data_IF_074704418246
#
_entry.id   IF_074704418246
#
_cell.length_a   1.000
_cell.length_b   1.000
_cell.length_c   1.000
_cell.angle_alpha   90.00
_cell.angle_beta   90.00
_cell.angle_gamma   90.00
#
_symmetry.space_group_name_H-M   'P 1'
#
loop_
_entity.id
_entity.type
_entity.pdbx_description
1 polymer ?
#
# COMPACT_ATOMS: atom_id res chain seq x y z
N UNK A 1 19.51 -47.12 41.16
CA UNK A 1 19.84 -46.08 40.19
C UNK A 1 19.16 -46.21 38.63
N UNK A 2 18.27 -45.60 38.86
CA UNK A 2 17.57 -45.88 37.10
C UNK A 2 16.23 -46.67 37.50
N UNK A 3 15.17 -46.46 36.83
CA UNK A 3 14.58 -45.06 35.96
C UNK A 3 13.41 -46.01 35.16
N UNK A 4 12.24 -44.86 35.22
CA UNK A 4 11.31 -44.43 34.38
C UNK A 4 10.11 -45.24 34.61
N UNK A 5 8.91 -45.50 34.46
CA UNK A 5 7.99 -45.17 32.88
C UNK A 5 6.15 -45.02 33.61
N UNK A 6 5.67 -43.78 33.97
CA UNK A 6 5.25 -42.75 32.72
C UNK A 6 4.40 -43.19 32.26
N UNK A 7 3.29 -43.66 32.66
CA UNK A 7 1.77 -44.53 31.85
C UNK A 7 0.63 -43.82 32.65
N UNK A 8 0.44 -42.60 33.10
CA UNK A 8 -0.44 -42.01 33.51
C UNK A 8 -1.30 -40.66 32.85
N UNK A 9 -0.53 -40.00 32.35
CA UNK A 9 -0.63 -38.14 32.03
C UNK A 9 -0.95 -39.03 30.23
N UNK A 10 -1.17 -39.26 30.11
CA UNK A 10 -1.59 -39.46 28.03
C UNK A 10 -2.98 -40.11 28.82
N UNK A 11 -3.58 -40.31 30.02
CA UNK A 11 -4.81 -41.28 29.57
C UNK A 11 -6.06 -40.14 30.31
N UNK A 12 -5.32 -39.38 31.05
CA UNK A 12 -6.16 -37.81 31.40
C UNK A 12 -6.60 -36.38 30.23
N UNK A 13 -4.57 -36.53 29.54
CA UNK A 13 -4.69 -35.74 28.32
C UNK A 13 -5.60 -36.25 27.35
N UNK A 14 -5.97 -37.88 26.87
CA UNK A 14 -6.92 -38.18 26.20
C UNK A 14 -8.03 -38.00 25.77
N UNK A 15 -8.04 -38.17 27.60
CA UNK A 15 -9.94 -38.03 27.92
C UNK A 15 -10.12 -36.15 27.85
N UNK A 16 -9.31 -35.77 27.93
CA UNK A 16 -9.52 -34.11 27.70
C UNK A 16 -9.81 -33.39 26.62
N UNK A 17 -8.56 -33.94 25.70
CA UNK A 17 -8.43 -33.77 24.53
C UNK A 17 -9.98 -34.12 23.52
N UNK A 18 -10.23 -35.44 23.99
CA UNK A 18 -11.87 -35.94 23.53
C UNK A 18 -12.77 -35.21 24.11
N UNK A 19 -12.94 -34.86 25.35
CA UNK A 19 -14.05 -34.01 25.89
C UNK A 19 -13.88 -32.67 24.84
N UNK A 20 -12.58 -31.50 25.04
CA UNK A 20 -12.98 -30.74 23.82
C UNK A 20 -13.26 -30.63 22.41
N UNK A 21 -12.76 -32.00 21.40
CA UNK A 21 -13.79 -31.92 20.41
C UNK A 21 -15.10 -32.17 20.58
N UNK A 22 -15.46 -32.79 21.23
CA UNK A 22 -17.05 -33.06 21.47
C UNK A 22 -17.83 -31.26 21.56
N UNK A 23 -16.94 -30.47 22.49
CA UNK A 23 -17.29 -29.53 22.22
C UNK A 23 -17.24 -28.74 21.32
N UNK A 24 -16.34 -29.12 19.86
CA UNK A 24 -15.95 -28.43 18.71
C UNK A 24 -16.84 -28.91 17.52
N UNK A 25 -17.71 -29.87 18.46
CA UNK A 25 -18.81 -30.39 17.03
C UNK A 25 -20.13 -29.71 17.75
N UNK A 26 -20.24 -29.82 18.41
CA UNK A 26 -21.92 -28.49 18.82
C UNK A 26 -21.85 -27.83 18.04
N UNK A 27 -20.71 -26.85 18.22
CA UNK A 27 -20.55 -25.57 17.27
C UNK A 27 -21.04 -25.60 15.98
N UNK A 28 -20.82 -26.98 15.34
CA UNK A 28 -21.45 -26.91 13.93
C UNK A 28 -22.63 -28.00 13.58
N UNK A 29 -23.46 -27.44 14.61
CA UNK A 29 -25.02 -27.73 14.81
C UNK A 29 -25.97 -26.89 14.72
N UNK A 30 -25.99 -25.97 13.69
CA UNK A 30 -26.98 -24.85 13.38
C UNK A 30 -28.08 -25.80 13.30
N UNK A 31 -29.16 -26.21 14.08
CA UNK A 31 -30.18 -26.92 13.72
C UNK A 31 -31.29 -26.64 12.44
N UNK A 32 -31.41 -27.50 12.17
CA UNK A 32 -32.23 -27.20 10.68
C UNK A 32 -33.56 -26.61 10.48
N UNK A 33 -33.90 -25.63 9.55
CA UNK A 33 -34.83 -25.95 8.87
C UNK A 33 -34.88 -26.78 7.43
N UNK A 34 -35.41 -28.18 7.20
CA UNK A 34 -35.58 -29.03 6.36
C UNK A 34 -36.38 -28.15 5.60
N UNK A 35 -36.73 -28.61 3.90
CA UNK A 35 -37.24 -28.29 3.17
C UNK A 35 -37.57 -26.47 2.38
N UNK A 36 -36.33 -26.11 2.22
CA UNK A 36 -37.06 -25.36 0.32
C UNK A 36 -35.93 -25.93 0.09
N UNK A 37 -35.27 -26.59 -1.32
CA UNK A 37 -34.50 -26.43 -2.49
C UNK A 37 -33.35 -26.00 -2.28
N UNK A 38 -31.78 -26.72 -1.90
CA UNK A 38 -30.87 -26.37 -2.36
C UNK A 38 -30.80 -26.10 -4.08
N UNK A 39 -31.25 -24.95 -4.40
CA UNK A 39 -31.01 -24.46 -5.91
C UNK A 39 -29.54 -23.77 -5.46
N UNK A 40 -28.90 -25.13 -5.83
CA UNK A 40 -27.57 -25.12 -6.51
C UNK A 40 -27.65 -24.05 -7.18
N UNK A 41 -27.12 -22.41 -6.76
CA UNK A 41 -27.28 -21.83 -7.77
C UNK A 41 -25.80 -21.96 -8.44
N UNK A 42 -25.71 -22.83 -9.30
CA UNK A 42 -24.50 -23.26 -10.25
C UNK A 42 -24.42 -21.80 -10.29
N UNK A 43 -23.10 -21.10 -10.39
CA UNK A 43 -22.54 -20.09 -10.64
C UNK A 43 -22.20 -20.30 -12.34
N UNK A 44 -23.10 -20.73 -13.07
CA UNK A 44 -23.23 -21.05 -14.41
C UNK A 44 -22.65 -19.63 -15.15
N UNK A 45 -21.50 -19.72 -15.42
CA UNK A 45 -20.88 -18.82 -16.55
C UNK A 45 -21.16 -17.63 -16.33
N UNK A 46 -20.11 -17.27 -14.86
CA UNK A 46 -19.39 -15.85 -14.75
C UNK A 46 -18.07 -15.49 -15.72
N UNK A 47 -18.45 -14.64 -16.79
CA UNK A 47 -17.14 -14.44 -17.63
C UNK A 47 -15.81 -14.13 -16.34
N UNK A 48 -14.60 -14.70 -16.96
CA UNK A 48 -13.48 -14.83 -16.14
C UNK A 48 -13.51 -13.50 -15.79
N UNK A 49 -13.83 -12.21 -15.91
CA UNK A 49 -13.53 -10.45 -15.08
C UNK A 49 -14.92 -10.74 -13.90
N UNK A 50 -15.70 -11.48 -14.06
CA UNK A 50 -16.87 -11.14 -12.90
C UNK A 50 -16.66 -12.24 -11.31
N UNK A 51 -16.88 -11.54 -10.57
CA UNK A 51 -16.73 -11.88 -9.01
C UNK A 51 -18.80 -12.11 -8.99
N UNK A 52 -19.11 -13.26 -8.62
CA UNK A 52 -20.35 -12.85 -8.05
C UNK A 52 -20.14 -12.98 -6.41
N UNK A 53 -21.16 -12.11 -5.33
CA UNK A 53 -20.90 -12.52 -4.48
C UNK A 53 -22.58 -12.55 -3.86
N UNK A 54 -22.50 -13.17 -2.94
CA UNK A 54 -24.33 -13.55 -1.97
C UNK A 54 -24.61 -12.66 -1.65
N UNK A 55 -25.79 -12.02 -0.89
CA UNK A 55 -26.42 -11.27 -0.32
C UNK A 55 -26.15 -11.29 1.24
N UNK A 56 -25.56 -12.62 1.59
CA UNK A 56 -24.94 -12.87 3.19
C UNK A 56 -24.06 -12.31 3.19
N UNK A 57 -22.48 -12.51 1.87
CA UNK A 57 -21.34 -12.19 1.94
C UNK A 57 -21.29 -10.88 1.88
N UNK A 58 -22.19 -10.13 1.25
CA UNK A 58 -22.47 -8.65 0.91
C UNK A 58 -22.68 -7.57 2.38
N UNK A 59 -23.58 -8.40 2.86
CA UNK A 59 -23.91 -7.79 4.37
C UNK A 59 -22.89 -7.89 5.54
N UNK A 60 -22.37 -9.30 5.82
CA UNK A 60 -21.32 -9.85 6.60
C UNK A 60 -20.06 -9.03 6.42
N UNK A 61 -19.71 -8.43 5.06
CA UNK A 61 -18.68 -7.78 4.50
C UNK A 61 -18.68 -6.04 4.93
N UNK A 62 -19.42 -6.02 4.91
CA UNK A 62 -19.97 -4.46 5.64
C UNK A 62 -20.08 -3.95 4.52
N UNK A 63 -19.90 -4.19 2.93
CA UNK A 63 -19.70 -3.37 2.02
C UNK A 63 -20.73 -1.98 1.54
N UNK A 64 -20.72 -1.32 0.66
CA UNK A 64 -21.26 -0.35 0.53
C UNK A 64 -21.07 0.31 -0.56
N UNK A 65 -22.14 0.69 -1.64
CA UNK A 65 -22.13 1.25 -3.43
C UNK A 65 -22.29 2.57 -2.92
N UNK A 66 -21.35 3.03 -3.41
CA UNK A 66 -21.29 4.93 -3.70
C UNK A 66 -22.19 4.86 -4.89
N UNK A 67 -22.39 6.43 -4.62
CA UNK A 67 -22.80 6.94 -6.42
C UNK A 67 -21.43 7.44 -7.18
N UNK A 68 -21.50 7.25 -8.59
CA UNK A 68 -20.53 7.70 -9.71
C UNK A 68 -20.86 9.10 -9.93
N UNK A 69 -19.61 9.76 -9.58
CA UNK A 69 -20.22 11.37 -9.95
C UNK A 69 -18.98 11.82 -11.07
N UNK A 70 -19.10 12.57 -11.81
CA UNK A 70 -18.43 13.36 -11.97
C UNK A 70 -17.99 14.51 -11.22
N UNK A 71 -16.27 14.57 -11.47
CA UNK A 71 -15.69 15.64 -10.24
C UNK A 71 -15.45 16.64 -11.50
N UNK A 72 -14.70 18.00 -11.49
CA UNK A 72 -14.11 18.50 -12.14
C UNK A 72 -12.57 18.63 -11.49
N UNK A 73 -11.78 18.21 -12.12
CA UNK A 73 -10.45 18.00 -12.42
C UNK A 73 -9.53 19.40 -12.49
N UNK A 74 -8.98 19.74 -11.37
CA UNK A 74 -7.91 20.86 -12.08
C UNK A 74 -7.01 21.00 -13.49
N UNK A 75 -7.02 21.96 -14.27
CA UNK A 75 -6.68 21.87 -15.53
C UNK A 75 -4.78 22.29 -15.57
N UNK A 76 -4.70 23.36 -14.32
CA UNK A 76 -3.60 23.92 -14.63
C UNK A 76 -2.46 23.38 -13.35
N UNK A 77 -1.46 22.97 -13.53
CA UNK A 77 -0.13 22.56 -12.63
C UNK A 77 0.68 23.82 -13.14
N UNK A 78 0.80 24.58 -11.66
CA UNK A 78 1.85 25.53 -11.29
C UNK A 78 3.06 24.81 -11.03
N UNK A 79 4.20 24.86 -12.12
CA UNK A 79 5.85 24.30 -11.62
C UNK A 79 6.43 25.86 -11.47
N UNK A 80 7.25 25.93 -10.82
CA UNK A 80 8.21 26.88 -10.05
C UNK A 80 10.04 26.02 -11.05
N UNK A 81 10.64 26.79 -11.70
CA UNK A 81 12.33 26.49 -12.38
C UNK A 81 13.03 27.70 -11.64
N UNK A 82 14.46 27.04 -11.72
CA UNK A 82 15.29 28.24 -11.72
C UNK A 82 16.35 28.30 -13.09
N UNK A 83 16.42 28.95 -14.29
CA UNK A 83 17.33 28.78 -14.73
C UNK A 83 18.83 28.83 -14.13
N UNK A 84 19.66 27.93 -13.90
CA UNK A 84 21.41 27.98 -13.81
C UNK A 84 22.25 28.23 -14.73
N UNK A 85 23.09 28.92 -14.66
CA UNK A 85 24.18 28.82 -16.32
C UNK A 85 24.54 27.36 -15.69
N UNK A 86 24.98 26.49 -16.51
CA UNK A 86 25.75 25.69 -16.79
C UNK A 86 27.10 25.63 -16.32
N UNK A 87 27.49 24.84 -15.54
CA UNK A 87 29.29 25.03 -15.27
C UNK A 87 29.75 25.50 -16.21
N UNK A 88 30.09 24.82 -17.22
CA UNK A 88 30.59 24.41 -18.61
C UNK A 88 30.54 26.06 -19.08
N UNK A 89 29.71 26.72 -18.85
CA UNK A 89 29.56 28.19 -19.73
C UNK A 89 30.10 29.47 -18.46
N UNK A 90 30.63 29.17 -17.35
CA UNK A 90 31.34 29.89 -16.31
C UNK A 90 33.04 29.80 -16.82
N UNK A 91 33.18 31.16 -16.58
CA UNK A 91 34.61 31.50 -16.86
C UNK A 91 35.57 32.65 -15.66
N UNK A 92 36.12 31.94 -14.78
CA UNK A 92 37.13 33.15 -14.09
C UNK A 92 38.29 33.59 -13.93
N UNK A 93 38.09 34.90 -13.99
CA UNK A 93 39.64 35.92 -14.69
C UNK A 93 39.87 36.16 -13.52
N UNK A 94 41.68 35.96 -13.64
CA UNK A 94 42.17 36.47 -12.45
C UNK A 94 43.84 37.27 -12.88
N UNK A 95 43.74 38.32 -12.18
CA UNK A 95 45.11 38.74 -12.41
C UNK A 95 46.23 37.66 -12.25
N UNK A 96 47.41 37.96 -12.89
CA UNK A 96 48.72 37.13 -12.84
C UNK A 96 49.81 37.75 -11.63
N UNK A 97 49.21 38.96 -11.85
CA UNK A 97 50.37 39.88 -11.10
C UNK A 97 49.65 41.01 -10.34
N UNK A 98 49.48 41.17 -8.90
CA UNK A 98 49.21 42.48 -8.30
C UNK A 98 49.07 43.66 -8.69
N UNK A 99 48.49 44.73 -8.74
CA UNK A 99 48.24 46.02 -8.89
C UNK A 99 47.42 46.33 -9.23
N UNK A 100 46.68 47.85 -9.81
CA UNK A 100 45.65 48.83 -9.23
C UNK A 100 44.57 49.00 -10.60
N UNK A 101 43.34 48.14 -10.46
CA UNK A 101 42.50 48.59 -11.69
C UNK A 101 42.52 50.03 -12.41
N UNK A 102 43.14 50.55 -13.52
CA UNK A 102 42.77 52.16 -13.25
C UNK A 102 41.68 52.01 -14.28
N UNK A 103 41.16 50.83 -15.54
CA UNK A 103 40.10 51.29 -16.26
C UNK A 103 39.21 49.92 -16.53
N UNK A 104 37.81 49.51 -16.62
CA UNK A 104 37.07 48.55 -17.27
C UNK A 104 36.07 48.89 -18.05
N UNK A 105 36.62 47.86 -19.39
CA UNK A 105 35.62 47.74 -20.18
C UNK A 105 34.65 46.88 -20.46
N UNK A 106 33.49 46.92 -20.45
CA UNK A 106 32.20 46.31 -20.59
C UNK A 106 31.34 46.88 -21.97
N UNK A 107 31.02 45.75 -22.55
CA UNK A 107 30.05 45.92 -23.12
C UNK A 107 27.93 45.53 -22.43
N UNK A 108 27.56 46.54 -22.88
CA UNK A 108 26.07 46.10 -22.49
C UNK A 108 25.51 44.78 -22.26
N UNK A 109 24.68 44.10 -20.79
CA UNK A 109 24.38 43.76 -20.51
C UNK A 109 25.72 42.12 -19.81
N UNK A 110 26.67 42.88 -19.76
CA UNK A 110 27.44 41.81 -19.04
C UNK A 110 27.29 42.61 -17.54
N UNK A 111 27.13 41.24 -16.46
CA UNK A 111 27.11 41.82 -15.18
C UNK A 111 28.22 41.12 -14.66
N UNK A 112 29.28 41.91 -14.00
CA UNK A 112 30.58 41.51 -13.07
C UNK A 112 29.89 41.50 -12.17
N UNK A 113 31.04 40.91 -11.17
CA UNK A 113 30.83 40.22 -9.49
C UNK A 113 32.30 40.68 -9.14
N UNK A 114 32.74 41.47 -8.46
CA UNK A 114 34.28 42.08 -8.16
C UNK A 114 34.15 41.43 -6.66
N UNK A 115 34.83 40.29 -6.69
CA UNK A 115 35.05 39.67 -5.63
C UNK A 115 36.45 40.48 -5.07
N UNK A 116 36.66 40.98 -3.50
CA UNK A 116 37.09 41.58 -2.62
C UNK A 116 36.73 41.93 -1.58
#
# INVERSE_FOLDING_TARGET
>A
MKNISSKNDNRMVFKGLLSLFIIGLVSCNSKEKSDTAATEIAIENSAPDEVAVTETQFTSGAMELGKVSMQEFTTVVKANGMFAVTPENQADVSAYFAGYVKNIRLRNMCKYNKIF
#
